data_IF_653711096319
#
_entry.id   IF_653711096319
#
_cell.length_a   1.000
_cell.length_b   1.000
_cell.length_c   1.000
_cell.angle_alpha   90.00
_cell.angle_beta   90.00
_cell.angle_gamma   90.00
#
_symmetry.space_group_name_H-M   'P 1'
#
loop_
_entity.id
_entity.type
_entity.pdbx_description
1 polymer ?
#
# COMPACT_ATOMS: atom_id res chain seq x y z
N UNK A 1 3.84 7.05 25.64
CA UNK A 1 3.91 7.39 24.25
C UNK A 1 4.54 6.14 23.57
N UNK A 2 5.49 5.74 24.61
CA UNK A 2 6.98 4.85 23.82
C UNK A 2 6.22 3.50 24.08
N UNK A 3 5.32 3.37 24.92
CA UNK A 3 4.55 1.66 25.03
C UNK A 3 3.88 1.30 24.20
N UNK A 4 3.10 2.53 23.47
CA UNK A 4 1.77 1.86 22.64
C UNK A 4 2.33 2.14 21.25
N UNK A 5 3.64 2.88 20.72
CA UNK A 5 4.54 2.27 19.63
C UNK A 5 5.17 1.24 19.68
N UNK A 6 5.50 0.47 21.03
CA UNK A 6 6.02 -0.53 20.68
C UNK A 6 5.18 -2.03 20.57
N UNK A 7 3.44 -1.31 21.18
CA UNK A 7 2.54 -2.55 20.25
C UNK A 7 2.17 -2.45 19.54
N UNK A 8 2.30 -1.15 18.30
CA UNK A 8 1.60 -0.88 16.86
C UNK A 8 3.09 -1.28 16.04
N UNK A 9 4.41 -1.22 16.87
CA UNK A 9 5.83 -1.73 15.86
C UNK A 9 5.56 -3.36 15.98
N UNK A 10 5.30 -3.93 17.22
CA UNK A 10 5.30 -5.38 17.14
C UNK A 10 3.73 -5.73 16.52
N UNK A 11 2.67 -5.47 16.33
CA UNK A 11 1.45 -6.15 15.48
C UNK A 11 2.05 -5.59 14.16
N UNK A 12 2.28 -4.60 13.70
CA UNK A 12 2.70 -4.50 12.01
C UNK A 12 3.96 -5.78 12.03
N UNK A 13 5.36 -6.13 12.32
CA UNK A 13 6.12 -6.86 12.79
C UNK A 13 5.42 -8.55 12.51
N UNK A 14 4.12 -8.70 13.43
CA UNK A 14 4.37 -10.18 13.46
C UNK A 14 2.76 -9.87 12.31
N UNK A 15 2.21 -9.35 11.61
CA UNK A 15 1.05 -9.12 10.39
C UNK A 15 2.54 -9.26 9.15
N UNK A 16 3.16 -8.89 9.26
CA UNK A 16 4.49 -9.16 7.84
C UNK A 16 4.89 -11.00 8.16
N UNK A 17 5.34 -11.00 9.00
CA UNK A 17 5.73 -12.13 9.77
C UNK A 17 5.03 -13.45 8.91
N UNK A 18 3.66 -13.64 9.33
CA UNK A 18 2.49 -14.15 9.40
C UNK A 18 2.43 -14.46 7.72
N UNK A 19 2.58 -13.29 7.38
CA UNK A 19 2.66 -13.47 5.28
C UNK A 19 3.85 -13.95 5.02
N UNK A 20 5.16 -13.35 5.48
CA UNK A 20 6.46 -13.44 4.24
C UNK A 20 6.56 -14.65 5.23
N UNK A 21 6.77 -15.64 6.07
CA UNK A 21 7.17 -16.68 6.45
C UNK A 21 6.93 -17.91 5.95
N UNK A 22 5.08 -18.03 5.29
CA UNK A 22 5.41 -19.28 4.69
C UNK A 22 5.60 -18.62 3.01
N UNK A 23 5.45 -17.55 2.40
CA UNK A 23 6.25 -17.14 1.33
C UNK A 23 7.66 -17.86 1.19
N UNK A 24 8.31 -17.23 2.39
CA UNK A 24 9.51 -17.80 2.19
C UNK A 24 9.88 -19.69 2.52
N UNK A 25 9.44 -20.00 3.53
CA UNK A 25 9.13 -21.46 3.48
C UNK A 25 8.85 -22.14 2.56
N UNK A 26 7.79 -21.50 1.58
CA UNK A 26 7.44 -22.09 0.08
C UNK A 26 8.60 -22.03 -1.02
N UNK A 27 9.60 -20.84 -0.56
CA UNK A 27 10.40 -20.14 -2.05
C UNK A 27 11.46 -21.29 -1.44
N UNK A 28 12.17 -22.07 -0.33
CA UNK A 28 13.09 -22.03 0.01
C UNK A 28 12.72 -23.88 -0.20
N UNK A 29 12.08 -24.40 0.55
CA UNK A 29 11.58 -26.10 0.55
C UNK A 29 10.43 -26.42 0.06
N UNK A 30 9.42 -25.16 -0.91
CA UNK A 30 8.63 -25.71 -2.00
C UNK A 30 9.36 -26.04 -2.90
N UNK A 31 9.28 -27.68 -3.38
CA UNK A 31 9.30 -28.13 -4.49
C UNK A 31 7.85 -27.94 -5.89
N UNK A 32 8.63 -27.29 -6.37
CA UNK A 32 6.69 -26.98 -7.48
C UNK A 32 6.59 -28.26 -7.82
N UNK A 33 5.60 -28.04 -8.21
CA UNK A 33 4.42 -29.59 -8.40
C UNK A 33 5.16 -29.82 -10.19
N UNK A 34 5.90 -30.78 -10.55
CA UNK A 34 6.30 -30.79 -12.24
C UNK A 34 5.37 -31.79 -12.51
N UNK A 35 4.01 -31.01 -13.32
CA UNK A 35 2.84 -31.55 -13.67
C UNK A 35 3.64 -32.12 -15.44
N UNK A 36 3.65 -33.27 -15.42
CA UNK A 36 4.21 -33.37 -16.71
C UNK A 36 3.28 -32.66 -17.93
N UNK A 37 3.68 -32.15 -18.66
CA UNK A 37 2.73 -31.85 -20.35
C UNK A 37 2.50 -33.34 -20.88
N UNK A 38 1.00 -33.27 -20.65
CA UNK A 38 0.87 -34.60 -21.42
C UNK A 38 0.76 -35.01 -22.93
N UNK A 39 1.44 -34.93 -23.98
CA UNK A 39 1.27 -34.60 -25.47
C UNK A 39 0.16 -35.07 -26.17
N UNK A 40 -0.91 -35.45 -25.42
CA UNK A 40 -2.33 -36.24 -25.81
C UNK A 40 -3.10 -35.36 -24.80
N UNK A 41 -3.19 -34.71 -24.22
CA UNK A 41 -4.19 -33.64 -23.65
C UNK A 41 -4.77 -32.81 -24.34
N UNK A 42 -6.08 -32.85 -25.03
CA UNK A 42 -6.51 -31.50 -26.06
C UNK A 42 -6.31 -30.40 -25.09
N UNK A 43 -6.78 -30.16 -24.02
CA UNK A 43 -7.46 -29.31 -22.60
C UNK A 43 -6.61 -28.27 -22.79
N UNK A 44 -4.76 -28.70 -23.06
CA UNK A 44 -3.70 -27.81 -23.03
C UNK A 44 -3.57 -27.29 -24.69
N UNK A 45 -3.73 -27.62 -25.29
CA UNK A 45 -3.78 -27.06 -26.85
C UNK A 45 -4.46 -26.01 -27.45
N UNK A 46 -4.81 -24.91 -26.05
CA UNK A 46 -5.28 -23.53 -26.47
C UNK A 46 -4.15 -22.50 -27.08
N UNK A 47 -4.37 -22.19 -28.50
CA UNK A 47 -3.17 -20.88 -28.65
C UNK A 47 -3.17 -20.33 -27.69
N UNK A 48 -1.77 -19.24 -27.62
CA UNK A 48 -1.30 -18.28 -26.77
C UNK A 48 -2.35 -17.12 -27.44
N UNK A 49 -3.00 -16.91 -25.92
CA UNK A 49 -4.06 -15.72 -25.56
C UNK A 49 -2.89 -14.13 -25.24
N UNK A 50 -2.96 -13.40 -26.36
CA UNK A 50 -2.01 -11.77 -25.36
C UNK A 50 -3.33 -11.61 -24.08
N UNK A 51 -2.41 -11.29 -23.11
CA UNK A 51 -3.10 -10.71 -21.86
C UNK A 51 -4.43 -9.45 -21.55
N UNK A 52 -5.02 -9.91 -21.59
CA UNK A 52 -6.54 -8.72 -21.76
C UNK A 52 -6.06 -7.29 -21.35
N UNK A 53 -5.07 -7.78 -20.21
CA UNK A 53 -4.96 -6.91 -18.98
C UNK A 53 -3.34 -6.40 -19.29
N UNK A 54 -3.09 -5.01 -19.57
CA UNK A 54 -1.55 -4.94 -20.12
C UNK A 54 -1.10 -4.75 -18.92
N UNK A 55 0.36 -4.70 -18.70
CA UNK A 55 1.37 -4.76 -17.23
C UNK A 55 1.07 -3.32 -16.91
N UNK A 56 1.09 -2.12 -18.30
CA UNK A 56 0.55 -0.79 -18.19
C UNK A 56 -0.77 0.24 -16.85
N UNK A 57 -1.61 -1.05 -17.39
CA UNK A 57 -2.62 -0.91 -16.75
C UNK A 57 -2.60 -1.27 -15.39
N UNK A 58 -2.34 -2.65 -15.03
CA UNK A 58 -2.13 -2.77 -13.55
C UNK A 58 -1.03 -1.98 -12.99
N UNK A 59 0.43 -1.13 -13.47
CA UNK A 59 0.81 -0.37 -12.68
C UNK A 59 -0.03 0.78 -12.40
N UNK A 60 -0.77 1.63 -13.24
CA UNK A 60 -1.33 2.80 -13.36
C UNK A 60 -2.77 2.22 -12.24
N UNK A 61 -3.31 1.81 -12.37
CA UNK A 61 -4.79 1.40 -11.63
C UNK A 61 -4.25 0.56 -9.57
N UNK A 62 -3.10 -0.24 -9.77
CA UNK A 62 -2.40 -0.61 -8.46
C UNK A 62 -2.07 0.57 -8.10
N UNK A 63 -1.19 0.94 -8.77
CA UNK A 63 -0.28 1.44 -7.43
C UNK A 63 -0.07 3.28 -7.71
N UNK A 64 -0.14 3.37 -9.18
CA UNK A 64 -0.15 4.99 -9.27
C UNK A 64 -1.38 5.80 -8.83
N UNK A 65 -2.86 5.36 -8.42
CA UNK A 65 -3.99 5.75 -8.35
C UNK A 65 -4.04 6.26 -6.95
N UNK A 66 -3.41 4.85 -6.31
CA UNK A 66 -3.34 5.09 -4.84
C UNK A 66 -2.39 5.89 -4.39
N UNK A 67 -1.25 5.91 -4.80
CA UNK A 67 -0.37 6.99 -4.21
C UNK A 67 -0.83 8.56 -4.48
N UNK A 68 -1.53 8.58 -5.59
CA UNK A 68 -1.65 10.33 -5.83
C UNK A 68 -2.97 10.81 -4.76
N UNK A 69 -3.96 9.51 -4.85
CA UNK A 69 -4.75 9.79 -3.91
C UNK A 69 -4.29 10.09 -2.49
N UNK A 70 -3.64 9.36 -1.78
CA UNK A 70 -2.36 9.61 -0.28
C UNK A 70 -1.82 11.25 -0.92
N UNK A 71 -0.91 11.49 -1.73
CA UNK A 71 -0.63 12.81 -1.64
C UNK A 71 -1.24 13.93 -1.80
N UNK A 72 -2.68 13.72 -2.84
CA UNK A 72 -3.47 14.98 -2.65
C UNK A 72 -4.17 15.20 -1.22
N UNK A 73 -4.54 14.02 -0.44
CA UNK A 73 -4.77 14.21 0.68
C UNK A 73 -3.71 15.16 1.66
N UNK A 74 -2.80 14.37 1.63
CA UNK A 74 -1.41 15.01 2.45
C UNK A 74 -1.45 16.63 1.85
N UNK A 75 -1.43 16.93 0.61
CA UNK A 75 -1.14 18.33 0.13
C UNK A 75 -2.59 19.04 0.73
N UNK A 76 -3.47 18.60 0.54
CA UNK A 76 -4.55 19.22 1.32
C UNK A 76 -4.90 19.27 2.37
N UNK A 77 -4.46 18.55 3.42
CA UNK A 77 -4.14 18.50 4.74
C UNK A 77 -2.79 19.33 5.26
N UNK A 78 -2.02 19.65 4.62
CA UNK A 78 -1.07 20.57 4.98
C UNK A 78 -1.54 22.32 4.24
N UNK A 79 -1.82 22.49 3.39
CA UNK A 79 -2.75 23.60 3.51
C UNK A 79 -3.81 23.85 4.30
N UNK A 80 -4.62 23.02 4.89
CA UNK A 80 -5.15 23.28 5.72
C UNK A 80 -4.79 23.24 7.22
N UNK A 81 -3.79 22.65 7.93
CA UNK A 81 -2.89 23.41 8.98
C UNK A 81 -2.91 24.71 9.08
N UNK A 82 -1.71 24.77 7.52
CA UNK A 82 -1.16 26.13 7.97
C UNK A 82 -2.09 27.22 7.82
N UNK A 83 -3.42 27.37 7.68
CA UNK A 83 -4.37 28.14 7.55
C UNK A 83 -4.72 28.37 9.24
N UNK A 84 -5.19 27.48 9.69
CA UNK A 84 -5.62 27.19 11.04
C UNK A 84 -4.88 27.64 12.03
N UNK A 85 -3.26 27.66 11.71
CA UNK A 85 -2.56 28.17 12.55
C UNK A 85 -2.09 29.68 12.55
N UNK A 86 -2.24 30.29 11.21
CA UNK A 86 -2.36 31.62 11.07
C UNK A 86 -3.35 32.52 11.12
N UNK A 87 -4.73 31.40 11.23
CA UNK A 87 -5.69 32.28 12.00
C UNK A 87 -5.88 32.41 13.52
N UNK A 88 -5.50 31.03 13.99
CA UNK A 88 -5.19 30.99 15.45
C UNK A 88 -3.84 32.55 15.59
N UNK A 89 -3.04 32.64 15.26
CA UNK A 89 -2.17 33.69 15.52
C UNK A 89 -2.98 35.17 15.17
N UNK A 90 -3.45 35.53 14.30
CA UNK A 90 -4.68 36.69 14.58
C UNK A 90 -5.51 36.52 15.36
N UNK A 91 -5.89 35.53 15.96
CA UNK A 91 -7.13 35.42 16.99
C UNK A 91 -6.38 35.99 18.63
N UNK A 92 -4.94 35.41 18.66
CA UNK A 92 -4.09 35.86 19.49
C UNK A 92 -3.64 37.44 19.86
N UNK A 93 -3.18 38.08 18.58
CA UNK A 93 -3.30 39.12 18.55
C UNK A 93 -4.30 39.94 18.10
N UNK A 94 -5.73 39.34 18.54
CA UNK A 94 -7.12 40.52 17.87
C UNK A 94 -7.27 40.13 19.73
N UNK A 95 -7.43 39.12 20.77
CA UNK A 95 -7.04 39.05 22.03
C UNK A 95 -6.36 39.84 23.01
N UNK A 96 -4.83 40.02 22.27
CA UNK A 96 -3.84 40.91 23.33
C UNK A 96 -4.36 42.35 22.60
N UNK A 97 -4.74 42.62 21.84
CA UNK A 97 -5.56 43.93 21.63
C UNK A 97 -6.46 44.54 22.58
N UNK A 98 -7.11 43.70 22.98
CA UNK A 98 -8.55 44.36 23.78
C UNK A 98 -8.59 44.08 25.44
N UNK A 99 -6.88 43.44 25.57
CA UNK A 99 -6.93 43.92 27.23
C UNK A 99 -5.72 45.19 27.08
#
# INVERSE_FOLDING_TARGET
VTNSLAFVVGFHVVCIATVGLPILILFVAGKPFKRGFFCNDESLMYPFRESTITSAMLYSYGTLLPSLQFSYVRVRRKGRMGGKDDLRELRKARAERRV
#
